data_IF_131163400882
#
_entry.id   IF_131163400882
#
_cell.length_a   1.000
_cell.length_b   1.000
_cell.length_c   1.000
_cell.angle_alpha   90.00
_cell.angle_beta   90.00
_cell.angle_gamma   90.00
#
_symmetry.space_group_name_H-M   'P 1'
#
loop_
_entity.id
_entity.type
_entity.pdbx_description
1 polymer ?
#
# COMPACT_ATOMS: atom_id res chain seq x y z
N UNK A 1 -0.57 -9.22 -12.25
CA UNK A 1 0.27 -8.22 -13.16
C UNK A 1 1.38 -7.95 -12.76
N UNK A 2 2.72 -7.95 -13.96
CA UNK A 2 4.08 -7.67 -13.01
C UNK A 2 4.26 -6.52 -12.05
N UNK A 3 3.27 -5.39 -11.90
CA UNK A 3 3.52 -4.66 -11.03
C UNK A 3 3.21 -5.11 -9.39
N UNK A 4 2.59 -5.73 -9.61
CA UNK A 4 1.86 -6.39 -8.26
C UNK A 4 2.82 -7.19 -7.21
N UNK A 5 3.32 -8.19 -8.59
CA UNK A 5 4.33 -9.10 -8.31
C UNK A 5 5.92 -8.32 -7.28
N UNK A 6 6.15 -7.17 -8.28
CA UNK A 6 7.04 -6.56 -8.18
C UNK A 6 7.03 -6.00 -7.02
N UNK A 7 5.76 -5.44 -6.26
CA UNK A 7 5.19 -4.33 -5.15
C UNK A 7 5.41 -5.83 -4.01
N UNK A 8 5.48 -6.87 -4.12
CA UNK A 8 4.70 -7.82 -3.28
C UNK A 8 6.28 -8.23 -2.34
N UNK A 9 7.29 -8.55 -3.83
CA UNK A 9 8.28 -9.15 -3.63
C UNK A 9 9.38 -8.06 -3.62
N UNK A 10 9.12 -6.67 -3.04
CA UNK A 10 10.31 -5.69 -2.13
C UNK A 10 11.33 -6.31 -1.30
N UNK A 11 11.81 -5.63 -1.11
CA UNK A 11 13.10 -6.04 0.07
C UNK A 11 12.03 -5.31 1.45
N UNK A 12 12.51 -5.48 2.45
CA UNK A 12 11.91 -5.17 4.06
C UNK A 12 12.16 -3.71 4.23
N UNK A 13 13.37 -3.14 4.00
CA UNK A 13 13.78 -1.92 3.48
C UNK A 13 13.01 -0.73 2.54
N UNK A 14 12.57 -1.39 1.44
CA UNK A 14 11.94 -1.27 0.53
C UNK A 14 10.73 -0.57 0.67
N UNK A 15 10.27 -1.13 0.93
CA UNK A 15 8.83 -1.57 1.51
C UNK A 15 8.57 -0.15 2.47
N UNK A 16 9.61 -0.03 3.50
CA UNK A 16 9.50 1.10 4.42
C UNK A 16 9.69 2.36 4.07
N UNK A 17 10.73 2.42 3.29
CA UNK A 17 11.09 3.76 2.41
C UNK A 17 9.85 4.46 1.38
N UNK A 18 9.10 2.95 0.79
CA UNK A 18 8.19 4.14 0.17
C UNK A 18 6.48 3.82 1.42
N UNK A 19 6.39 3.99 2.58
CA UNK A 19 5.61 4.25 3.54
C UNK A 19 5.83 5.84 3.93
N UNK A 20 7.16 6.52 3.42
CA UNK A 20 7.68 8.02 3.62
C UNK A 20 6.97 8.57 3.28
N UNK A 21 6.43 10.14 3.64
CA UNK A 21 5.56 11.00 3.07
C UNK A 21 6.21 11.12 1.93
N UNK A 22 5.07 11.55 1.10
CA UNK A 22 5.36 12.01 -0.68
C UNK A 22 5.85 10.18 -1.46
N UNK A 23 6.31 9.52 -0.90
CA UNK A 23 5.91 7.95 -1.66
C UNK A 23 5.24 7.48 -1.13
N UNK A 24 4.61 7.24 0.01
CA UNK A 24 3.20 6.18 0.29
C UNK A 24 2.51 6.67 -0.84
N UNK A 25 1.81 7.31 -2.03
CA UNK A 25 1.01 7.29 -2.95
C UNK A 25 1.81 6.06 -3.81
N UNK A 26 2.80 5.40 -3.44
CA UNK A 26 3.05 4.52 -4.26
C UNK A 26 2.40 2.90 -4.03
N UNK A 27 2.07 2.91 -2.40
CA UNK A 27 1.00 2.14 -1.86
C UNK A 27 0.09 1.94 -2.71
N UNK A 28 -0.90 3.32 -2.48
CA UNK A 28 -2.41 3.67 -2.65
C UNK A 28 -2.37 3.34 -4.35
N UNK A 29 -1.47 3.35 -5.31
CA UNK A 29 -1.44 2.98 -6.35
C UNK A 29 -1.66 1.29 -6.46
N UNK A 30 -0.76 0.56 -5.57
CA UNK A 30 -0.45 -0.46 -5.51
C UNK A 30 -1.84 -1.19 -4.92
N UNK A 31 -2.65 -0.50 -3.72
CA UNK A 31 -4.12 -1.25 -3.80
C UNK A 31 -4.69 -1.18 -4.60
N UNK A 32 -4.83 0.17 -5.40
CA UNK A 32 -5.87 0.12 -6.66
C UNK A 32 -5.95 -1.04 -7.07
N UNK A 33 -4.22 -1.27 -8.04
CA UNK A 33 -3.73 -2.02 -9.03
C UNK A 33 -4.28 -3.61 -8.52
N UNK A 34 -3.79 -3.61 -7.31
CA UNK A 34 -3.99 -4.94 -6.84
C UNK A 34 -5.57 -5.28 -6.53
N UNK A 35 -6.36 -4.47 -5.99
CA UNK A 35 -7.52 -4.60 -5.59
C UNK A 35 -8.79 -4.75 -7.21
N UNK A 36 -8.11 -4.31 -7.79
CA UNK A 36 -8.52 -4.70 -9.67
C UNK A 36 -8.20 -6.04 -10.09
N UNK A 37 -7.08 -6.30 -9.92
CA UNK A 37 -6.60 -7.69 -10.19
C UNK A 37 -7.67 -8.64 -9.63
N UNK A 38 -7.75 -8.16 -8.46
CA UNK A 38 -8.27 -9.49 -7.41
C UNK A 38 -9.46 -9.63 -7.16
N UNK A 39 -10.40 -8.29 -7.93
CA UNK A 39 -11.53 -8.07 -8.32
C UNK A 39 -12.25 -7.71 -6.74
N UNK A 40 -11.25 -7.01 -5.60
CA UNK A 40 -11.33 -7.01 -4.22
C UNK A 40 -11.63 -5.67 -4.08
N UNK A 41 -12.97 -5.04 -4.10
CA UNK A 41 -13.83 -3.79 -3.93
C UNK A 41 -13.50 -3.20 -2.53
N UNK A 42 -13.12 -3.65 -1.40
CA UNK A 42 -11.92 -3.23 -0.32
C UNK A 42 -10.70 -2.45 -0.57
N UNK A 43 -10.48 -3.44 -1.33
CA UNK A 43 -8.59 -2.61 -1.78
C UNK A 43 -8.64 -1.63 -2.47
N UNK A 44 -9.60 -1.37 -3.26
CA UNK A 44 -10.18 -0.60 -4.35
C UNK A 44 -10.88 0.56 -3.84
N UNK A 45 -11.45 0.80 -2.53
CA UNK A 45 -11.40 2.07 -2.00
C UNK A 45 -10.67 2.57 -0.65
N UNK A 46 -9.82 0.96 -0.57
CA UNK A 46 -9.03 1.62 0.48
C UNK A 46 -7.44 2.13 0.25
N UNK A 47 -7.40 1.84 -1.45
CA UNK A 47 -6.47 2.56 -2.32
C UNK A 47 -7.06 4.37 -2.57
N UNK A 48 -7.89 4.63 -3.10
CA UNK A 48 -8.65 5.82 -3.20
C UNK A 48 -8.29 6.51 -2.45
N UNK A 49 -9.22 6.08 -0.84
CA UNK A 49 -9.12 7.12 0.47
C UNK A 49 -7.46 7.27 0.73
N UNK A 50 -6.37 5.87 0.63
CA UNK A 50 -5.06 6.65 0.78
C UNK A 50 -4.27 7.75 -0.51
N UNK A 51 -4.93 7.79 -1.23
CA UNK A 51 -4.32 8.57 -2.66
C UNK A 51 -4.97 9.82 -2.02
N UNK A 52 -5.93 10.12 -1.19
CA UNK A 52 -6.52 11.24 -1.02
C UNK A 52 -6.21 11.59 -0.08
N UNK A 53 -6.25 10.84 1.01
CA UNK A 53 -6.05 10.93 2.72
C UNK A 53 -4.70 10.65 3.08
N UNK A 54 -3.59 9.98 2.41
CA UNK A 54 -2.79 9.40 2.59
C UNK A 54 -1.72 10.17 3.23
N UNK A 55 -1.88 11.42 2.54
CA UNK A 55 -0.47 12.65 2.56
C UNK A 55 -0.51 12.91 3.94
N UNK A 56 -1.90 13.18 4.30
CA UNK A 56 -1.84 13.61 5.45
C UNK A 56 -1.06 12.79 6.91
N UNK A 57 -1.83 11.83 7.43
CA UNK A 57 -1.36 11.00 8.45
C UNK A 57 -1.06 9.38 7.87
N UNK A 58 -1.99 9.01 7.01
CA UNK A 58 -2.36 7.89 6.51
C UNK A 58 -0.96 6.84 6.59
N UNK A 59 0.09 7.39 6.12
CA UNK A 59 1.56 6.78 6.03
C UNK A 59 2.02 6.75 6.91
N UNK A 60 1.14 6.99 8.12
CA UNK A 60 1.85 6.80 9.69
C UNK A 60 1.41 5.45 9.94
N UNK A 61 -0.01 4.75 9.48
CA UNK A 61 -0.35 3.91 9.52
C UNK A 61 0.47 2.57 9.04
N UNK A 62 1.08 2.97 6.98
CA UNK A 62 1.64 1.83 6.72
C UNK A 62 3.45 1.92 7.14
N UNK A 63 3.70 3.15 7.79
CA UNK A 63 4.85 2.87 8.05
C UNK A 63 5.13 1.95 10.02
N UNK A 64 4.19 2.40 10.69
CA UNK A 64 3.72 1.07 11.86
C UNK A 64 3.61 -0.36 11.91
N UNK A 65 2.71 -0.35 10.68
CA UNK A 65 2.25 -1.83 10.25
C UNK A 65 3.55 -2.24 9.47
N UNK A 66 4.06 -1.38 8.43
CA UNK A 66 5.54 -2.38 8.11
C UNK A 66 6.32 -2.73 8.79
N UNK A 67 6.31 -2.19 9.51
CA UNK A 67 7.93 -1.87 10.93
C UNK A 67 7.51 -3.39 11.73
N UNK A 68 6.07 -3.60 12.05
CA UNK A 68 5.68 -4.81 12.98
C UNK A 68 5.36 -6.17 12.64
N UNK A 69 4.75 -5.59 11.17
CA UNK A 69 4.29 -6.98 10.23
C UNK A 69 4.94 -7.06 8.80
N UNK A 70 5.90 -6.46 8.69
CA UNK A 70 6.71 -6.50 7.47
C UNK A 70 6.12 -5.93 6.25
N UNK A 71 4.89 -5.05 6.09
CA UNK A 71 4.08 -5.15 5.15
C UNK A 71 2.87 -3.48 5.74
N UNK A 72 2.83 -2.87 4.77
CA UNK A 72 1.82 -2.26 4.62
C UNK A 72 0.10 -2.63 5.35
N UNK A 73 -0.17 -1.63 5.94
CA UNK A 73 -2.10 -1.68 6.50
C UNK A 73 -2.90 -2.36 5.25
N UNK A 74 -3.53 -3.19 5.25
CA UNK A 74 -4.78 -3.63 3.93
C UNK A 74 -4.19 -3.45 2.92
N UNK A 75 -3.31 -4.78 2.47
CA UNK A 75 -2.60 -5.35 1.31
C UNK A 75 -3.02 -6.15 0.86
N UNK A 76 -3.87 -6.88 1.81
CA UNK A 76 -4.40 -7.83 1.84
C UNK A 76 -6.00 -8.21 1.45
N UNK A 77 -6.26 -8.70 0.14
CA UNK A 77 -7.47 -9.04 -0.06
C UNK A 77 -8.68 -9.38 1.32
N UNK A 78 -9.53 -8.20 0.97
CA UNK A 78 -10.58 -8.09 2.18
C UNK A 78 -11.96 -8.77 1.90
#
# INVERSE_FOLDING_TARGET
>A
MKFVEWMDDLPYIVKIIFCLPGLDLIWAIYRIVKGAEKNSVGLLVVGILWAVLGWAILWILDLVTTLVLGKPILTDPL
#
